data_IF_782645755794
#
_entry.id   IF_782645755794
#
_cell.length_a   1.000
_cell.length_b   1.000
_cell.length_c   1.000
_cell.angle_alpha   90.00
_cell.angle_beta   90.00
_cell.angle_gamma   90.00
#
_symmetry.space_group_name_H-M   'P 1'
#
loop_
_entity.id
_entity.type
_entity.pdbx_description
1 polymer ?
#
# COMPACT_ATOMS: atom_id res chain seq x y z
N UNK A 1 -23.36 5.17 41.22
CA UNK A 1 -22.03 5.78 41.02
C UNK A 1 -20.55 4.41 40.77
N UNK A 2 -20.11 4.51 40.10
CA UNK A 2 -18.49 4.36 39.98
C UNK A 2 -18.15 4.69 38.56
N UNK A 3 -17.27 5.75 38.04
CA UNK A 3 -16.81 5.70 36.79
C UNK A 3 -15.29 4.74 36.85
N UNK A 4 -15.25 4.02 35.80
CA UNK A 4 -14.13 3.23 35.37
C UNK A 4 -13.14 4.14 35.01
N UNK A 5 -12.08 5.16 35.23
CA UNK A 5 -11.40 6.06 34.96
C UNK A 5 -10.39 5.04 34.02
N UNK A 6 -10.91 5.11 32.75
CA UNK A 6 -9.86 4.49 31.58
C UNK A 6 -8.27 4.84 31.62
N UNK A 7 -7.83 4.03 32.41
CA UNK A 7 -5.86 4.04 32.77
C UNK A 7 -5.58 4.41 31.99
N UNK A 8 -5.27 5.97 31.61
CA UNK A 8 -4.36 6.36 30.60
C UNK A 8 -2.75 6.22 30.84
N UNK A 9 -2.10 5.96 29.50
CA UNK A 9 -0.77 5.51 29.98
C UNK A 9 -0.17 6.82 28.84
N UNK A 10 1.09 7.34 29.32
CA UNK A 10 2.02 8.22 28.89
C UNK A 10 3.42 7.84 28.25
N UNK A 11 3.21 8.89 26.90
CA UNK A 11 4.72 8.41 26.36
C UNK A 11 5.73 9.71 26.77
N UNK A 12 6.84 8.55 27.21
CA UNK A 12 7.91 9.49 28.50
C UNK A 12 8.58 10.18 27.07
N UNK A 13 9.02 10.12 26.23
CA UNK A 13 9.54 11.08 25.20
C UNK A 13 8.66 12.00 24.73
N UNK A 14 7.23 12.30 25.21
CA UNK A 14 6.74 13.55 24.33
C UNK A 14 5.81 13.88 25.57
N UNK A 15 5.18 12.82 26.15
CA UNK A 15 4.08 13.59 27.22
C UNK A 15 2.88 13.72 26.79
N UNK A 16 2.73 12.98 25.42
CA UNK A 16 1.05 12.31 25.02
C UNK A 16 0.45 11.23 25.92
N UNK A 17 -0.65 11.18 26.19
CA UNK A 17 -1.63 10.50 26.72
C UNK A 17 -2.36 9.58 25.80
N UNK A 18 -2.44 7.89 26.19
CA UNK A 18 -2.73 6.67 25.17
C UNK A 18 -3.79 6.02 26.11
N UNK A 19 -4.59 5.04 25.37
CA UNK A 19 -5.95 4.62 26.58
C UNK A 19 -5.31 3.10 25.87
N UNK A 20 -4.24 2.63 25.95
CA UNK A 20 -3.81 1.32 25.93
C UNK A 20 -2.12 1.54 26.00
N UNK A 21 -1.58 0.40 26.29
CA UNK A 21 -0.03 0.37 26.41
C UNK A 21 0.52 -0.12 24.75
N UNK A 22 -0.57 -0.95 24.03
CA UNK A 22 -0.44 -1.23 22.68
C UNK A 22 -0.86 0.35 22.06
N UNK A 23 -1.39 1.03 22.34
CA UNK A 23 -0.74 2.23 21.56
C UNK A 23 0.08 3.12 21.92
N UNK A 24 0.71 2.78 23.24
CA UNK A 24 1.77 4.23 23.96
C UNK A 24 2.83 3.19 22.63
N UNK A 25 3.13 2.15 22.17
CA UNK A 25 3.95 0.75 22.15
C UNK A 25 3.91 1.10 20.12
N UNK A 26 3.09 1.34 19.94
CA UNK A 26 2.58 1.72 18.24
C UNK A 26 3.55 3.19 18.17
N UNK A 27 2.83 4.39 19.47
CA UNK A 27 3.32 5.38 18.94
C UNK A 27 4.87 5.73 19.22
N UNK A 28 5.02 4.75 20.19
CA UNK A 28 6.63 4.79 20.23
C UNK A 28 7.71 4.34 19.22
N UNK A 29 6.91 3.04 18.14
CA UNK A 29 7.17 2.85 16.94
C UNK A 29 6.73 4.07 15.66
N UNK A 30 6.12 4.66 15.40
CA UNK A 30 5.56 6.03 14.70
C UNK A 30 6.89 6.93 14.78
N UNK A 31 7.22 7.16 15.78
CA UNK A 31 8.16 8.29 16.90
C UNK A 31 9.79 7.89 16.22
N UNK A 32 9.94 6.55 16.64
CA UNK A 32 10.93 6.25 15.71
C UNK A 32 10.94 6.61 14.15
N UNK A 33 9.64 6.34 13.67
CA UNK A 33 9.70 6.38 12.01
C UNK A 33 10.02 7.41 11.67
N UNK A 34 9.01 8.22 12.43
CA UNK A 34 8.61 9.40 11.96
C UNK A 34 9.58 10.30 12.34
N UNK A 35 10.98 10.51 12.81
CA UNK A 35 12.03 11.10 12.62
C UNK A 35 12.88 11.69 11.16
N UNK A 36 12.36 10.70 10.37
CA UNK A 36 12.02 11.30 8.92
C UNK A 36 11.52 12.84 8.71
N UNK A 37 10.58 13.31 9.77
CA UNK A 37 9.62 14.29 9.18
C UNK A 37 10.25 15.83 9.94
N UNK A 38 11.79 15.51 9.89
CA UNK A 38 11.98 17.04 10.58
C UNK A 38 13.34 17.81 9.68
N UNK A 39 12.83 17.01 9.07
CA UNK A 39 13.72 18.13 7.27
C UNK A 39 12.93 18.68 6.69
N UNK A 40 12.74 20.41 6.61
CA UNK A 40 11.90 21.18 5.74
C UNK A 40 12.33 20.47 4.38
N UNK A 41 10.97 20.57 3.79
CA UNK A 41 11.25 20.74 2.19
C UNK A 41 11.04 22.03 1.89
N UNK A 42 12.06 22.86 1.31
CA UNK A 42 12.35 24.69 0.80
C UNK A 42 11.43 24.53 0.03
N UNK A 43 10.82 25.55 0.56
CA UNK A 43 9.32 26.26 -0.12
C UNK A 43 8.17 26.79 0.98
N UNK A 44 8.37 26.26 2.04
CA UNK A 44 6.82 26.34 3.04
C UNK A 44 7.30 27.26 4.08
N UNK A 45 7.44 28.60 3.95
CA UNK A 45 7.54 29.47 5.33
C UNK A 45 6.57 29.57 5.77
N UNK A 46 6.77 28.98 6.80
CA UNK A 46 6.14 28.85 8.06
C UNK A 46 5.50 30.29 8.50
N UNK A 47 3.98 30.59 8.40
CA UNK A 47 3.59 31.94 9.01
C UNK A 47 3.44 31.97 10.24
N UNK A 48 4.46 33.11 11.05
CA UNK A 48 4.59 33.60 12.71
C UNK A 48 3.20 33.99 13.19
N UNK A 49 3.31 33.26 14.26
CA UNK A 49 2.14 34.00 15.12
C UNK A 49 2.48 35.23 15.60
N UNK A 50 0.95 35.86 15.25
CA UNK A 50 1.10 37.29 16.03
C UNK A 50 0.53 37.14 17.45
N UNK A 51 0.51 37.37 18.52
CA UNK A 51 0.12 37.80 19.55
C UNK A 51 -1.20 38.35 20.38
N UNK A 52 -2.30 37.82 20.48
CA UNK A 52 -3.36 38.59 20.54
C UNK A 52 -3.05 39.43 21.49
N UNK A 53 -3.32 40.78 21.81
CA UNK A 53 -3.62 41.74 22.51
C UNK A 53 -5.16 41.94 22.96
N UNK A 54 -5.79 42.20 24.28
CA UNK A 54 -7.01 42.46 24.81
C UNK A 54 -8.03 43.70 24.34
N UNK A 55 -9.05 43.14 24.26
CA UNK A 55 -10.42 44.03 24.18
C UNK A 55 -10.64 45.02 24.65
N UNK A 56 -11.11 46.23 23.93
CA UNK A 56 -12.35 47.71 25.19
C UNK A 56 -13.36 47.73 23.98
N UNK A 57 -14.16 47.48 24.53
CA UNK A 57 -15.76 48.17 24.20
C UNK A 57 -15.96 49.80 23.47
N UNK A 58 -16.89 50.41 22.84
CA UNK A 58 -18.47 49.88 22.48
C UNK A 58 -18.54 51.22 21.92
N UNK A 59 -19.22 50.91 20.46
CA UNK A 59 -20.34 52.42 19.78
C UNK A 59 -20.97 52.06 18.62
N UNK A 60 -22.05 52.62 18.09
CA UNK A 60 -23.07 51.79 17.26
C UNK A 60 -23.61 52.05 16.08
N UNK A 61 -24.13 51.20 15.44
CA UNK A 61 -24.33 51.05 13.81
C UNK A 61 -24.70 52.13 13.03
N UNK A 62 -24.46 51.60 11.72
CA UNK A 62 -24.89 52.40 10.54
C UNK A 62 -24.85 51.46 9.20
N UNK A 63 -25.98 51.43 8.26
CA UNK A 63 -26.75 50.14 7.90
C UNK A 63 -26.36 49.96 6.57
N UNK A 64 -26.32 48.83 6.24
CA UNK A 64 -25.80 48.26 5.04
C UNK A 64 -25.89 48.13 3.89
N UNK A 65 -24.60 47.95 3.66
CA UNK A 65 -24.22 47.59 1.92
C UNK A 65 -24.24 45.97 1.97
N UNK A 66 -24.75 45.54 1.01
CA UNK A 66 -24.46 44.02 0.84
C UNK A 66 -22.94 43.61 -0.16
N UNK A 67 -21.88 43.69 0.78
CA UNK A 67 -20.59 42.96 -0.05
C UNK A 67 -20.02 42.71 0.90
N UNK A 68 -19.84 41.79 1.23
CA UNK A 68 -18.91 40.87 1.96
C UNK A 68 -18.27 39.87 0.95
N UNK A 69 -17.02 39.42 0.73
CA UNK A 69 -16.50 38.41 -0.02
C UNK A 69 -17.02 37.11 0.50
N UNK A 70 -17.67 36.50 -0.34
CA UNK A 70 -18.02 34.87 0.16
C UNK A 70 -16.41 34.42 0.29
N UNK A 71 -16.38 34.01 1.44
CA UNK A 71 -15.16 33.28 1.87
C UNK A 71 -15.46 32.21 1.08
N UNK A 72 -14.80 31.86 0.08
CA UNK A 72 -14.99 30.42 -0.44
C UNK A 72 -14.50 29.61 -0.07
N UNK A 73 -15.04 28.23 0.44
CA UNK A 73 -15.14 27.60 1.13
C UNK A 73 -14.19 26.82 0.17
N UNK A 74 -13.14 26.30 0.50
CA UNK A 74 -11.90 25.62 -0.21
C UNK A 74 -12.82 24.48 -0.33
N UNK A 75 -13.33 23.56 -1.64
CA UNK A 75 -13.75 22.36 -1.85
C UNK A 75 -13.33 21.13 -1.17
N UNK A 76 -13.53 20.15 -0.71
CA UNK A 76 -12.95 19.47 0.16
C UNK A 76 -11.81 18.37 -0.92
N UNK A 77 -12.35 18.27 -2.11
CA UNK A 77 -12.17 17.52 -3.67
C UNK A 77 -11.08 18.53 -4.26
N UNK A 78 -10.52 19.68 -3.50
CA UNK A 78 -9.53 20.29 -4.62
C UNK A 78 -8.31 20.00 -4.60
N UNK A 79 -7.91 18.82 -4.23
CA UNK A 79 -6.56 18.32 -3.52
C UNK A 79 -6.09 17.49 -4.61
N UNK A 80 -7.33 16.81 -5.27
CA UNK A 80 -7.23 15.83 -6.33
C UNK A 80 -6.48 16.25 -7.71
N UNK A 81 -7.16 17.77 -8.15
CA UNK A 81 -6.60 18.47 -9.03
C UNK A 81 -5.30 18.94 -9.05
N UNK A 82 -4.64 19.34 -7.68
CA UNK A 82 -3.02 19.50 -7.72
C UNK A 82 -2.02 19.29 -8.45
N UNK A 83 -1.56 20.01 -9.14
CA UNK A 83 -0.77 19.67 -10.75
C UNK A 83 -1.28 19.05 -11.61
N UNK A 84 -2.43 19.33 -12.23
CA UNK A 84 -3.53 19.32 -12.82
C UNK A 84 -3.34 20.39 -14.11
N UNK A 85 -2.47 19.88 -15.63
CA UNK A 85 -3.10 20.70 -16.40
C UNK A 85 -4.29 21.19 -17.33
N UNK A 86 -4.23 20.92 -18.62
CA UNK A 86 -5.58 21.00 -19.33
C UNK A 86 -5.93 19.51 -19.38
N UNK A 87 -7.31 19.82 -19.73
CA UNK A 87 -8.30 18.43 -19.43
C UNK A 87 -7.86 17.60 -20.68
N UNK A 88 -7.56 15.98 -20.68
CA UNK A 88 -7.81 15.31 -22.00
C UNK A 88 -8.33 14.66 -22.29
N UNK A 89 -8.79 13.92 -21.53
CA UNK A 89 -9.81 13.00 -21.83
C UNK A 89 -11.08 13.14 -20.67
N UNK A 90 -12.18 12.76 -20.80
CA UNK A 90 -13.10 12.48 -19.78
C UNK A 90 -14.18 10.90 -20.13
N UNK A 91 -13.85 9.92 -19.42
CA UNK A 91 -14.77 8.85 -19.61
C UNK A 91 -15.65 8.66 -18.67
N UNK A 92 -17.02 8.53 -19.21
CA UNK A 92 -17.86 7.74 -18.46
C UNK A 92 -17.89 6.56 -18.38
N UNK A 93 -17.88 5.57 -16.84
CA UNK A 93 -18.02 4.07 -16.41
C UNK A 93 -19.30 3.66 -17.39
N UNK A 94 -20.27 4.43 -18.49
CA UNK A 94 -21.32 3.82 -18.83
C UNK A 94 -20.66 3.74 -20.12
N UNK A 95 -19.23 4.57 -20.79
CA UNK A 95 -18.70 4.73 -22.19
C UNK A 95 -17.78 3.76 -22.24
N UNK A 96 -17.49 2.56 -20.64
CA UNK A 96 -16.25 1.52 -21.28
C UNK A 96 -16.58 0.87 -21.84
N UNK A 97 -15.72 0.17 -23.00
CA UNK A 97 -15.92 -1.32 -23.80
C UNK A 97 -15.44 -2.14 -23.50
N UNK A 98 -16.00 -2.71 -22.70
CA UNK A 98 -15.24 -4.25 -22.72
C UNK A 98 -14.48 -5.09 -23.81
N UNK A 99 -13.22 -5.44 -24.27
CA UNK A 99 -12.98 -6.19 -25.21
C UNK A 99 -13.47 -7.50 -25.08
N UNK A 100 -12.98 -8.26 -26.26
CA UNK A 100 -13.81 -10.01 -26.14
C UNK A 100 -13.26 -10.81 -25.41
N UNK A 101 -11.92 -10.59 -25.29
CA UNK A 101 -10.98 -11.26 -24.54
C UNK A 101 -11.33 -12.00 -23.00
N UNK A 102 -11.27 -12.82 -22.71
CA UNK A 102 -11.66 -13.08 -21.55
C UNK A 102 -10.88 -12.92 -20.26
N UNK A 103 -10.98 -12.78 -19.09
CA UNK A 103 -9.60 -12.19 -18.29
C UNK A 103 -9.71 -13.35 -17.02
N UNK A 104 -8.95 -14.36 -17.01
CA UNK A 104 -8.75 -15.33 -16.04
C UNK A 104 -7.28 -15.16 -15.09
N UNK A 105 -7.37 -15.50 -13.68
CA UNK A 105 -6.17 -15.63 -13.31
C UNK A 105 -5.14 -17.61 -13.21
N UNK A 106 -6.00 -17.91 -14.29
CA UNK A 106 -5.38 -19.31 -14.72
C UNK A 106 -3.86 -19.63 -15.36
N UNK A 107 -3.96 -18.48 -15.94
CA UNK A 107 -2.72 -18.14 -16.71
C UNK A 107 -1.16 -18.10 -15.72
N UNK A 108 -1.40 -18.61 -14.30
CA UNK A 108 -0.12 -18.11 -12.95
C UNK A 108 0.59 -17.03 -13.26
N UNK A 109 1.40 -16.77 -12.75
CA UNK A 109 2.15 -15.60 -12.48
C UNK A 109 3.62 -15.94 -12.34
N UNK A 110 4.72 -14.79 -11.71
CA UNK A 110 5.85 -14.97 -11.32
C UNK A 110 6.36 -13.97 -10.64
N UNK A 111 6.56 -14.18 -9.66
CA UNK A 111 7.48 -13.15 -8.20
C UNK A 111 8.34 -12.63 -8.87
N UNK A 112 8.50 -10.93 -9.49
CA UNK A 112 9.42 -10.18 -9.25
C UNK A 112 10.19 -9.77 -8.60
N UNK A 113 9.58 -9.74 -7.33
CA UNK A 113 10.14 -9.37 -5.75
C UNK A 113 9.27 -9.21 -5.07
N UNK A 114 10.01 -9.32 -3.42
CA UNK A 114 9.21 -9.49 -2.16
C UNK A 114 10.36 -8.66 -1.64
N UNK A 115 9.27 -7.57 -0.46
CA UNK A 115 10.04 -7.26 0.66
C UNK A 115 9.41 -6.52 2.16
N UNK A 116 9.84 -6.25 3.15
CA UNK A 116 9.64 -5.89 4.16
C UNK A 116 9.99 -4.29 4.32
N UNK A 117 8.74 -3.48 4.33
CA UNK A 117 9.64 -2.49 5.23
C UNK A 117 9.75 -2.64 6.98
N UNK A 118 10.85 -1.54 7.19
CA UNK A 118 11.18 -1.75 8.35
C UNK A 118 11.30 -0.88 9.08
N UNK A 119 11.06 -0.50 10.62
CA UNK A 119 11.12 0.66 11.39
C UNK A 119 12.67 1.48 11.26
N UNK A 120 12.89 2.15 10.47
CA UNK A 120 14.49 2.80 10.74
C UNK A 120 13.98 4.27 10.45
N UNK A 121 14.89 5.62 10.35
CA UNK A 121 15.00 6.71 10.30
C UNK A 121 15.54 6.82 8.36
N UNK A 122 16.12 5.86 8.17
CA UNK A 122 16.28 5.88 6.54
C UNK A 122 15.36 4.83 6.31
N UNK A 123 14.59 5.11 4.93
CA UNK A 123 14.08 4.54 4.57
C UNK A 123 14.82 2.80 4.23
N UNK A 124 14.69 1.90 4.73
CA UNK A 124 15.15 0.56 4.81
C UNK A 124 14.04 -0.93 4.54
N UNK A 125 14.38 -1.65 3.67
CA UNK A 125 13.48 -3.09 3.38
C UNK A 125 14.50 -4.14 3.51
N UNK A 126 13.93 -4.83 4.09
CA UNK A 126 14.08 -6.53 4.20
C UNK A 126 14.06 -6.91 2.84
N UNK A 127 15.04 -7.67 1.65
CA UNK A 127 14.73 -8.35 0.71
C UNK A 127 15.53 -9.68 0.51
N UNK A 128 14.57 -11.26 0.90
CA UNK A 128 13.32 -11.05 -0.20
C UNK A 128 12.07 -10.74 1.04
N UNK A 129 13.07 -10.36 2.20
CA UNK A 129 11.40 -10.73 3.02
C UNK A 129 10.62 -11.80 3.58
N UNK A 130 9.91 -11.69 4.75
CA UNK A 130 8.79 -12.83 4.80
C UNK A 130 7.68 -12.10 5.71
N UNK A 131 6.74 -12.18 4.72
CA UNK A 131 5.36 -12.02 5.81
C UNK A 131 4.85 -12.45 7.50
N UNK A 132 4.66 -11.64 8.21
CA UNK A 132 4.33 -12.50 9.64
C UNK A 132 3.34 -13.87 9.40
N UNK A 133 3.49 -14.85 9.93
CA UNK A 133 3.36 -15.67 10.16
C UNK A 133 1.31 -15.96 10.59
N UNK A 134 0.86 -16.60 10.59
CA UNK A 134 -0.47 -17.07 11.50
C UNK A 134 0.26 -17.74 12.78
N UNK A 135 -0.61 -17.21 13.57
CA UNK A 135 -0.57 -17.79 14.73
C UNK A 135 -2.25 -18.17 15.59
N UNK A 136 -2.57 -19.30 15.76
CA UNK A 136 -3.48 -20.13 16.62
C UNK A 136 -3.41 -19.24 17.75
N UNK A 137 -4.90 -19.01 18.59
CA UNK A 137 -5.26 -18.09 19.36
C UNK A 137 -6.97 -19.03 20.05
N UNK A 138 -6.64 -19.18 21.41
CA UNK A 138 -7.65 -19.48 22.04
C UNK A 138 -8.78 -18.53 22.08
N UNK A 139 -10.31 -19.27 21.43
CA UNK A 139 -11.42 -18.37 21.67
C UNK A 139 -11.96 -18.51 22.60
N UNK A 140 -13.19 -17.36 23.18
CA UNK A 140 -13.33 -15.74 22.60
C UNK A 140 -11.97 -15.81 22.63
N UNK A 141 -11.56 -14.26 21.96
CA UNK A 141 -10.20 -13.50 22.14
C UNK A 141 -10.94 -12.41 21.96
N UNK A 142 -10.36 -11.25 22.94
CA UNK A 142 -10.47 -9.85 22.95
C UNK A 142 -9.46 -8.92 22.66
N UNK A 143 -9.58 -8.16 21.53
CA UNK A 143 -8.69 -7.21 21.16
C UNK A 143 -8.87 -5.23 21.03
N UNK A 144 -8.07 -5.09 21.38
CA UNK A 144 -8.60 -3.30 21.57
C UNK A 144 -8.66 -2.58 20.06
N UNK A 145 -9.83 -1.77 20.15
CA UNK A 145 -10.00 -1.27 18.88
C UNK A 145 -8.78 -0.26 18.62
N UNK A 146 -9.04 -0.47 17.33
CA UNK A 146 -7.72 0.30 16.25
C UNK A 146 -7.37 2.08 17.14
N UNK A 147 -5.88 1.94 17.22
CA UNK A 147 -5.00 3.07 17.58
C UNK A 147 -3.90 3.38 16.89
N UNK A 148 -3.91 4.62 16.77
CA UNK A 148 -2.25 5.10 16.49
C UNK A 148 -1.74 5.21 15.08
N UNK A 149 -0.77 5.58 14.76
CA UNK A 149 -1.15 5.97 13.34
C UNK A 149 -0.78 5.12 12.32
N UNK A 150 -1.57 4.69 11.44
CA UNK A 150 -1.64 3.49 10.25
C UNK A 150 -1.18 4.10 9.18
N UNK A 151 -0.49 3.53 7.99
CA UNK A 151 -0.06 4.01 6.77
C UNK A 151 -1.19 3.40 5.94
N UNK A 152 -1.62 4.50 4.93
CA UNK A 152 -2.13 4.51 4.46
C UNK A 152 -1.77 3.42 2.61
N UNK A 153 -0.44 4.67 2.48
CA UNK A 153 0.35 3.92 1.78
C UNK A 153 1.94 4.00 1.86
N UNK A 154 2.78 2.68 2.67
CA UNK A 154 4.14 2.88 3.09
C UNK A 154 4.43 3.29 2.01
N UNK A 155 4.43 3.18 0.77
CA UNK A 155 5.97 3.24 0.26
C UNK A 155 5.78 4.75 -0.26
N UNK A 156 4.35 5.22 -0.48
CA UNK A 156 4.57 6.52 -0.79
C UNK A 156 5.12 7.18 0.83
N UNK A 157 4.40 7.03 1.75
CA UNK A 157 5.04 7.48 2.76
C UNK A 157 6.81 7.62 2.65
N UNK A 158 7.34 6.11 2.44
CA UNK A 158 8.71 6.09 2.81
C UNK A 158 9.72 6.71 1.41
N UNK A 159 9.12 6.96 0.50
CA UNK A 159 9.77 7.25 -0.45
C UNK A 159 8.57 7.83 -1.63
N UNK A 160 8.37 9.11 -1.10
CA UNK A 160 7.45 10.07 -1.65
C UNK A 160 7.19 10.42 -2.93
N UNK A 161 8.68 10.84 -3.25
CA UNK A 161 9.07 11.06 -4.99
C UNK A 161 9.44 10.15 -5.40
N UNK A 162 9.20 8.64 -5.43
CA UNK A 162 9.42 7.55 -6.17
C UNK A 162 8.79 6.16 -5.46
N UNK A 163 7.48 6.14 -5.31
CA UNK A 163 6.81 5.14 -4.74
C UNK A 163 7.01 3.65 -4.94
N UNK A 164 7.65 3.50 -6.31
CA UNK A 164 7.67 2.28 -6.89
C UNK A 164 9.51 2.03 -6.79
N UNK A 165 10.17 3.19 -6.60
CA UNK A 165 11.71 2.58 -6.79
C UNK A 165 12.12 1.23 -5.92
N UNK A 166 11.46 1.33 -4.62
CA UNK A 166 11.73 0.03 -3.65
C UNK A 166 11.18 -1.10 -4.55
N UNK A 167 10.22 -1.09 -5.47
CA UNK A 167 10.78 -2.56 -6.49
C UNK A 167 11.89 -2.58 -7.16
N UNK A 168 12.36 -1.94 -7.73
CA UNK A 168 13.51 -2.34 -7.96
C UNK A 168 14.68 -2.15 -7.57
N UNK A 169 15.03 -1.72 -6.20
CA UNK A 169 15.92 -2.31 -5.45
C UNK A 169 15.88 -3.73 -4.85
N UNK A 170 14.33 -4.45 -4.81
CA UNK A 170 14.06 -5.54 -4.23
C UNK A 170 14.72 -6.30 -5.39
N UNK A 171 14.09 -6.14 -6.88
CA UNK A 171 14.46 -6.78 -7.62
C UNK A 171 15.86 -6.54 -8.20
N UNK A 172 17.23 -5.86 -7.88
CA UNK A 172 18.18 -6.20 -8.05
C UNK A 172 19.01 -6.78 -7.03
N UNK A 173 17.96 -7.27 -6.17
CA UNK A 173 18.52 -8.45 -5.21
C UNK A 173 18.30 -9.86 -5.80
N UNK A 174 17.20 -10.02 -6.02
CA UNK A 174 16.09 -10.95 -6.01
C UNK A 174 16.18 -11.24 -7.95
N UNK A 175 16.35 -10.55 -8.57
CA UNK A 175 16.22 -11.14 -9.88
C UNK A 175 17.04 -9.65 -10.85
N UNK A 176 18.22 -9.69 -10.58
CA UNK A 176 19.47 -8.82 -10.81
C UNK A 176 19.22 -8.75 -12.59
N UNK A 177 18.80 -9.90 -13.66
CA UNK A 177 18.95 -9.87 -14.46
C UNK A 177 18.17 -9.54 -15.59
N UNK A 178 17.02 -9.27 -14.56
CA UNK A 178 15.43 -9.19 -15.19
C UNK A 178 15.22 -7.71 -15.89
N UNK A 179 14.52 -7.42 -16.75
CA UNK A 179 14.37 -6.47 -17.24
C UNK A 179 12.99 -6.34 -17.27
N UNK A 180 12.19 -5.20 -17.84
CA UNK A 180 11.12 -4.34 -17.53
C UNK A 180 10.43 -3.87 -18.94
N UNK A 181 11.12 -4.04 -20.26
CA UNK A 181 10.88 -3.36 -20.97
C UNK A 181 9.63 -4.22 -21.75
N UNK A 182 9.32 -5.25 -21.63
CA UNK A 182 8.20 -6.25 -22.43
C UNK A 182 6.92 -6.23 -20.88
N UNK A 183 6.93 -5.19 -19.63
CA UNK A 183 5.94 -5.17 -18.97
C UNK A 183 4.95 -4.08 -19.66
N UNK A 184 3.56 -4.00 -19.45
CA UNK A 184 2.63 -2.97 -19.94
C UNK A 184 2.61 -2.31 -18.92
N UNK A 185 2.31 -2.80 -17.90
CA UNK A 185 1.69 -1.90 -17.15
C UNK A 185 2.18 -2.30 -15.96
N UNK A 186 2.78 -1.16 -14.99
CA UNK A 186 3.25 -1.32 -13.70
C UNK A 186 2.58 -0.56 -12.81
N UNK A 187 1.47 -1.39 -11.83
CA UNK A 187 0.54 -0.57 -10.64
C UNK A 187 0.51 -1.41 -9.53
N UNK A 188 -0.57 -0.85 -8.79
CA UNK A 188 -0.74 -1.48 -7.32
C UNK A 188 -1.70 -2.11 -7.46
N UNK A 189 -2.36 -3.02 -6.81
CA UNK A 189 -3.73 -4.05 -6.54
C UNK A 189 -4.80 -2.94 -6.05
N UNK A 190 -4.47 -1.34 -5.45
CA UNK A 190 -5.59 -0.78 -5.06
C UNK A 190 -5.86 0.05 -6.19
N UNK A 191 -4.79 0.42 -6.79
CA UNK A 191 -5.69 1.12 -8.11
C UNK A 191 -6.39 0.59 -9.09
N UNK A 192 -5.98 -1.23 -8.95
CA UNK A 192 -6.60 -1.79 -9.87
C UNK A 192 -8.03 -2.14 -9.46
N UNK A 193 -8.30 -2.11 -8.23
CA UNK A 193 -9.69 -2.20 -7.25
C UNK A 193 -10.45 -0.92 -7.82
N UNK A 194 -9.78 -0.03 -7.96
CA UNK A 194 -10.53 1.29 -7.97
C UNK A 194 -11.18 1.56 -9.41
N UNK A 195 -10.52 1.24 -10.45
CA UNK A 195 -10.64 1.16 -11.68
C UNK A 195 -11.30 -0.23 -12.14
N UNK A 196 -11.82 -1.58 -11.53
CA UNK A 196 -12.73 -2.04 -11.26
C UNK A 196 -14.03 -1.79 -11.08
N UNK A 197 -14.19 -1.32 -9.73
CA UNK A 197 -15.12 -0.68 -9.17
C UNK A 197 -15.63 0.75 -10.43
N UNK A 198 -15.10 1.53 -11.18
CA UNK A 198 -15.69 2.45 -11.92
C UNK A 198 -15.79 1.73 -13.18
N UNK A 199 -15.61 0.38 -13.63
CA UNK A 199 -16.39 -0.05 -14.24
C UNK A 199 -17.20 -1.01 -14.47
N UNK A 200 -17.35 -1.16 -12.76
CA UNK A 200 -19.51 -1.30 -12.20
C UNK A 200 -20.13 -0.26 -12.48
N UNK A 201 -19.77 0.64 -12.44
CA UNK A 201 -20.14 1.88 -11.92
C UNK A 201 -20.48 2.35 -10.61
N UNK A 202 -19.62 2.00 -10.38
CA UNK A 202 -19.20 2.21 -8.65
C UNK A 202 -18.03 2.84 -8.15
N UNK A 203 -18.36 3.94 -7.25
CA UNK A 203 -16.87 4.90 -6.73
C UNK A 203 -17.69 4.82 -5.24
N UNK A 204 -16.94 4.18 -4.73
CA UNK A 204 -16.87 4.06 -2.88
C UNK A 204 -17.16 5.81 -2.16
N UNK A 205 -15.28 6.02 -3.21
CA UNK A 205 -14.30 7.57 -2.56
C UNK A 205 -13.69 7.70 -3.99
N UNK A 206 -13.86 8.91 -4.01
CA UNK A 206 -13.43 9.80 -4.72
C UNK A 206 -11.73 9.33 -4.73
N UNK A 207 -11.07 8.86 -5.89
CA UNK A 207 -9.66 8.43 -6.22
C UNK A 207 -9.01 9.41 -7.19
N UNK A 208 -7.59 9.91 -7.29
CA UNK A 208 -6.66 9.58 -7.62
C UNK A 208 -5.40 8.87 -8.19
N UNK A 209 -4.67 8.94 -9.33
CA UNK A 209 -3.80 7.93 -9.96
C UNK A 209 -2.95 9.19 -10.74
N UNK A 210 -2.02 9.00 -10.46
CA UNK A 210 -0.56 9.75 -11.36
C UNK A 210 -0.37 8.88 -12.45
N UNK A 211 -0.21 8.92 -13.96
CA UNK A 211 -0.16 8.35 -14.96
C UNK A 211 1.62 8.43 -15.31
N UNK A 212 2.29 7.75 -15.11
CA UNK A 212 3.88 7.98 -16.03
C UNK A 212 4.02 7.04 -17.31
N UNK A 213 4.45 7.51 -18.41
CA UNK A 213 5.33 6.46 -19.06
C UNK A 213 6.54 6.07 -19.22
N UNK A 214 7.10 5.10 -19.28
CA UNK A 214 8.61 4.94 -19.18
C UNK A 214 9.03 4.10 -20.42
N UNK A 215 9.31 4.24 -21.81
CA UNK A 215 9.02 3.33 -22.84
C UNK A 215 7.85 2.72 -23.10
N UNK A 216 7.30 1.99 -23.34
CA UNK A 216 6.50 1.36 -23.19
C UNK A 216 5.40 1.12 -22.18
N UNK A 217 5.75 1.04 -20.85
CA UNK A 217 5.33 0.66 -19.61
C UNK A 217 4.51 2.06 -19.14
N UNK A 218 3.11 2.09 -19.04
CA UNK A 218 2.65 2.49 -18.13
C UNK A 218 2.59 2.25 -16.93
N UNK A 219 2.87 3.28 -15.82
CA UNK A 219 3.11 3.19 -14.73
C UNK A 219 2.24 3.67 -13.77
N UNK A 220 1.50 3.25 -13.05
CA UNK A 220 0.33 3.85 -12.24
C UNK A 220 0.36 4.10 -10.88
N UNK A 221 0.70 4.75 -10.15
CA UNK A 221 0.50 5.58 -8.81
C UNK A 221 -0.38 6.02 -7.89
N UNK A 222 -0.52 5.51 -7.02
CA UNK A 222 -1.82 5.61 -6.11
C UNK A 222 -1.38 7.39 -5.48
N UNK A 223 -2.46 8.08 -5.79
CA UNK A 223 -2.56 9.34 -4.98
C UNK A 223 -3.09 9.03 -3.71
N UNK A 224 -3.10 9.40 -2.74
CA UNK A 224 -3.94 9.95 -1.29
C UNK A 224 -3.64 11.74 -0.74
N UNK A 225 -3.87 12.13 -0.04
CA UNK A 225 -4.68 13.21 0.57
C UNK A 225 -3.27 13.32 1.16
N UNK A 226 -3.55 12.06 2.43
CA UNK A 226 -2.19 12.18 3.22
C UNK A 226 -2.40 10.26 3.37
N UNK A 227 -0.70 9.67 3.42
CA UNK A 227 0.03 8.59 3.30
C UNK A 227 0.12 7.97 4.34
N UNK A 228 -1.08 8.93 5.40
CA UNK A 228 -0.86 7.99 7.26
C UNK A 228 -2.28 8.89 7.58
N UNK A 229 -2.71 8.07 8.43
CA UNK A 229 -4.46 8.16 9.10
C UNK A 229 -3.63 8.10 10.45
N UNK A 230 -4.19 9.14 11.74
CA UNK A 230 -3.83 8.78 12.92
C UNK A 230 -5.69 7.85 13.35
N UNK A 231 -5.59 7.23 13.52
CA UNK A 231 -7.16 6.55 14.43
C UNK A 231 -6.81 6.74 16.03
N UNK A 232 -7.95 7.68 16.55
CA UNK A 232 -7.94 7.93 18.04
C UNK A 232 -8.48 6.86 18.77
N UNK A 233 -8.60 5.80 18.44
CA UNK A 233 -9.11 4.46 19.64
C UNK A 233 -10.57 4.70 19.89
N UNK A 234 -11.47 5.50 19.57
CA UNK A 234 -12.64 5.64 19.83
C UNK A 234 -13.77 4.39 19.83
N UNK A 235 -14.70 4.79 20.26
CA UNK A 235 -15.94 3.36 19.83
C UNK A 235 -16.38 3.45 18.86
N UNK A 236 -15.78 4.28 17.63
CA UNK A 236 -16.56 4.19 15.61
C UNK A 236 -14.59 3.65 15.06
N UNK A 237 -13.54 3.41 16.00
CA UNK A 237 -12.67 2.67 15.45
C UNK A 237 -12.98 1.31 14.93
N UNK A 238 -12.26 0.82 13.71
CA UNK A 238 -11.92 -0.10 13.41
C UNK A 238 -11.49 -1.67 14.53
N UNK A 239 -11.51 -2.61 13.97
CA UNK A 239 -10.31 -3.47 14.75
C UNK A 239 -9.71 -4.79 13.90
N UNK A 240 -9.43 -4.07 12.67
CA UNK A 240 -8.92 -4.89 11.25
C UNK A 240 -6.88 -4.71 11.90
N UNK A 241 -6.19 -3.80 12.33
CA UNK A 241 -5.31 -4.11 12.19
C UNK A 241 -4.76 -4.70 13.67
N UNK A 242 -5.81 -4.33 15.23
CA UNK A 242 -5.47 -5.17 16.21
C UNK A 242 -5.84 -6.49 16.40
N UNK A 243 -6.64 -6.66 15.15
CA UNK A 243 -6.82 -8.26 15.27
C UNK A 243 -5.69 -8.97 14.65
N UNK A 244 -5.48 -8.31 13.56
CA UNK A 244 -4.05 -8.70 12.52
C UNK A 244 -2.79 -8.90 13.16
N UNK A 245 -2.69 -8.09 14.32
CA UNK A 245 -1.42 -7.85 15.49
C UNK A 245 -1.66 -9.17 16.51
N UNK A 246 -3.19 -9.53 16.50
CA UNK A 246 -3.37 -10.38 17.67
C UNK A 246 -3.22 -12.39 16.89
N UNK A 247 -3.45 -11.96 15.45
CA UNK A 247 -3.54 -13.23 14.94
C UNK A 247 -2.41 -13.89 14.13
N UNK A 248 -1.35 -12.97 14.32
CA UNK A 248 0.18 -13.04 13.53
C UNK A 248 1.24 -13.06 14.36
N UNK A 249 2.94 -13.65 14.08
CA UNK A 249 3.52 -13.35 14.56
C UNK A 249 4.96 -12.82 13.71
N UNK A 250 5.74 -11.78 13.62
CA UNK A 250 6.85 -11.58 13.30
C UNK A 250 7.82 -12.93 13.03
N UNK A 251 7.85 -12.84 11.40
CA UNK A 251 9.56 -14.06 11.41
C UNK A 251 10.76 -13.61 12.42
N UNK A 252 10.85 -15.22 12.61
CA UNK A 252 12.56 -15.06 13.51
C UNK A 252 13.50 -13.95 12.91
N UNK A 253 13.75 -12.57 14.05
CA UNK A 253 14.61 -11.52 13.77
C UNK A 253 14.25 -11.18 12.93
N UNK A 254 12.88 -10.30 12.60
CA UNK A 254 12.02 -9.53 11.77
C UNK A 254 11.19 -9.06 12.70
N UNK A 255 11.89 -8.68 13.99
CA UNK A 255 10.35 -7.88 14.75
C UNK A 255 9.97 -6.56 14.60
N UNK A 256 11.40 -6.30 13.80
CA UNK A 256 10.58 -4.59 13.39
C UNK A 256 10.04 -4.64 11.68
N UNK A 257 9.67 -5.38 11.42
CA UNK A 257 8.81 -5.27 10.28
C UNK A 257 7.36 -4.09 10.41
N UNK A 258 7.18 -3.87 9.51
CA UNK A 258 5.34 -2.87 9.14
C UNK A 258 4.89 -3.56 8.26
N UNK A 259 5.26 -4.41 7.02
CA UNK A 259 4.14 -4.88 6.12
C UNK A 259 5.49 -5.34 5.67
N UNK A 260 4.59 -5.97 4.39
CA UNK A 260 5.32 -6.94 3.46
C UNK A 260 4.61 -7.03 2.33
N UNK A 261 5.12 -6.63 1.07
CA UNK A 261 4.88 -6.36 0.20
C UNK A 261 5.46 -7.68 -1.31
N UNK A 262 4.70 -7.77 -2.35
CA UNK A 262 5.16 -8.47 -3.17
C UNK A 262 5.03 -8.12 -4.21
N UNK A 263 5.60 -7.92 -5.44
CA UNK A 263 5.04 -7.63 -7.54
C UNK A 263 5.19 -9.05 -7.92
N UNK A 264 3.70 -8.99 -8.12
CA UNK A 264 3.98 -10.19 -9.31
C UNK A 264 3.91 -9.55 -10.78
N UNK A 265 3.87 -10.66 -11.58
CA UNK A 265 3.82 -10.53 -13.04
C UNK A 265 3.14 -11.60 -13.60
N UNK A 266 1.73 -11.19 -14.40
CA UNK A 266 0.87 -11.80 -14.89
C UNK A 266 -0.07 -11.23 -15.93
N UNK A 267 -0.26 -12.53 -16.88
CA UNK A 267 -1.05 -11.55 -17.85
C UNK A 267 -2.66 -11.41 -17.15
N UNK A 268 -2.85 -9.69 -17.59
CA UNK A 268 -4.80 -9.40 -17.55
C UNK A 268 -5.32 -8.77 -18.72
N UNK A 269 -5.87 -10.29 -18.92
CA UNK A 269 -6.47 -10.19 -20.68
C UNK A 269 -5.64 -9.59 -21.67
N UNK A 270 -4.65 -10.24 -21.78
CA UNK A 270 -3.40 -9.89 -22.98
C UNK A 270 -2.45 -8.65 -22.60
N UNK A 271 -2.35 -8.52 -21.35
CA UNK A 271 -1.58 -7.29 -20.82
C UNK A 271 -0.85 -7.59 -19.79
N UNK A 272 0.56 -7.58 -19.99
CA UNK A 272 1.80 -8.09 -19.17
C UNK A 272 1.73 -7.33 -18.23
N UNK A 273 1.44 -7.59 -17.29
CA UNK A 273 1.00 -6.74 -15.64
C UNK A 273 1.98 -7.07 -14.82
N UNK A 274 2.63 -5.76 -13.95
CA UNK A 274 3.32 -6.25 -12.53
C UNK A 274 2.59 -5.48 -11.76
N UNK A 275 1.95 -6.03 -10.54
CA UNK A 275 1.20 -5.62 -9.79
C UNK A 275 1.46 -5.81 -8.65
N UNK A 276 1.76 -4.57 -7.82
CA UNK A 276 2.43 -4.55 -6.49
C UNK A 276 0.78 -4.43 -5.22
N UNK A 277 1.01 -5.67 -4.26
CA UNK A 277 0.35 -5.51 -3.53
C UNK A 277 1.28 -5.82 -1.91
N UNK A 278 0.43 -5.80 -0.68
CA UNK A 278 0.77 -6.24 0.27
C UNK A 278 0.17 -7.67 1.17
N UNK A 279 0.53 -8.55 1.79
CA UNK A 279 0.35 -9.61 2.32
C UNK A 279 0.53 -9.62 3.47
N UNK A 280 -0.69 -9.69 4.10
CA UNK A 280 -0.94 -10.07 5.76
C UNK A 280 0.06 -10.99 6.56
N UNK A 281 -0.26 -12.06 5.91
CA UNK A 281 0.51 -13.09 6.42
C UNK A 281 0.45 -14.66 5.88
N UNK A 282 1.51 -15.13 5.52
CA UNK A 282 2.07 -16.68 5.56
C UNK A 282 1.02 -17.66 6.13
N UNK A 283 0.06 -18.15 5.28
CA UNK A 283 -0.46 -19.80 5.70
C UNK A 283 -0.06 -21.09 5.70
N UNK A 284 0.52 -21.28 7.11
CA UNK A 284 1.40 -22.71 7.36
C UNK A 284 1.52 -22.73 8.52
N UNK A 285 0.26 -23.50 9.19
CA UNK A 285 1.00 -24.17 10.58
C UNK A 285 2.06 -25.25 10.29
N UNK A 286 3.58 -24.95 11.12
CA UNK A 286 4.09 -26.02 10.97
C UNK A 286 3.60 -27.53 11.60
N UNK A 287 3.59 -28.15 10.36
CA UNK A 287 3.22 -29.76 10.79
C UNK A 287 4.58 -29.67 11.76
N UNK A 288 3.58 -29.59 12.73
CA UNK A 288 4.04 -30.93 13.51
C UNK A 288 4.07 -32.05 13.47
N UNK A 289 5.70 -32.93 12.80
CA UNK A 289 5.70 -33.89 12.73
C UNK A 289 5.89 -34.46 13.79
N UNK A 290 4.80 -35.02 14.03
CA UNK A 290 4.97 -35.89 15.07
C UNK A 290 5.44 -37.03 14.18
N UNK A 291 6.94 -37.66 14.26
CA UNK A 291 6.74 -38.87 13.33
C UNK A 291 8.51 -39.42 13.59
N UNK A 292 8.82 -39.00 14.67
CA UNK A 292 10.10 -39.84 14.80
C UNK A 292 10.48 -41.06 14.13
N UNK A 293 11.03 -41.09 12.58
CA UNK A 293 12.05 -42.13 12.51
C UNK A 293 13.11 -41.83 12.35
N UNK A 294 14.06 -42.31 13.38
CA UNK A 294 15.68 -42.38 13.21
C UNK A 294 15.68 -43.54 11.59
N UNK A 295 16.28 -42.75 10.65
CA UNK A 295 17.26 -43.37 9.83
C UNK A 295 18.62 -42.89 9.94
N UNK A 296 19.87 -43.79 10.03
CA UNK A 296 21.15 -43.41 10.63
C UNK A 296 21.52 -42.89 9.21
N UNK A 297 23.04 -42.45 9.23
CA UNK A 297 24.28 -42.25 8.16
C UNK A 297 23.94 -41.21 6.94
N UNK A 298 25.55 -40.80 6.43
CA UNK A 298 26.52 -40.08 6.86
C UNK A 298 26.40 -38.89 6.78
N UNK A 299 27.65 -38.11 7.56
CA UNK A 299 28.25 -36.90 7.91
C UNK A 299 29.51 -37.06 6.80
N UNK A 300 29.39 -35.79 5.78
CA UNK A 300 29.86 -35.91 4.89
C UNK A 300 30.09 -34.31 4.14
N UNK A 301 30.55 -33.50 4.49
CA UNK A 301 31.37 -32.08 3.90
C UNK A 301 29.94 -31.09 3.47
N UNK A 302 30.30 -29.87 3.34
CA UNK A 302 31.35 -29.25 3.43
C UNK A 302 31.20 -27.40 4.12
N UNK A 303 32.36 -27.19 4.48
CA UNK A 303 32.61 -25.99 5.09
C UNK A 303 32.55 -24.71 4.11
N UNK A 304 32.61 -25.34 3.17
CA UNK A 304 32.69 -24.07 1.97
C UNK A 304 31.47 -23.12 1.98
N UNK A 305 30.15 -23.80 2.46
CA UNK A 305 28.84 -22.89 2.14
C UNK A 305 28.37 -21.73 3.04
N UNK A 306 29.68 -22.20 4.43
CA UNK A 306 29.94 -20.79 5.01
C UNK A 306 30.74 -19.69 4.87
N UNK A 307 32.13 -20.17 3.94
CA UNK A 307 32.76 -19.33 3.24
C UNK A 307 32.41 -18.22 2.25
N UNK A 308 31.50 -18.73 1.46
CA UNK A 308 30.87 -18.28 0.28
C UNK A 308 30.09 -17.54 0.97
N UNK A 309 29.36 -17.38 2.12
CA UNK A 309 28.25 -16.49 2.89
C UNK A 309 29.30 -15.33 3.76
N UNK A 310 30.11 -15.12 3.86
CA UNK A 310 31.36 -14.52 4.54
C UNK A 310 32.27 -13.72 3.15
N UNK A 311 32.16 -13.87 2.32
CA UNK A 311 32.93 -13.22 1.31
C UNK A 311 32.10 -11.70 0.61
N UNK A 312 31.26 -11.82 1.06
CA UNK A 312 29.96 -10.66 0.35
C UNK A 312 30.29 -9.53 1.68
N UNK A 313 30.65 -9.54 2.56
CA UNK A 313 31.40 -8.70 3.82
C UNK A 313 32.45 -7.57 3.77
N UNK A 314 32.53 -7.67 2.38
CA UNK A 314 33.67 -6.36 2.31
C UNK A 314 32.79 -4.58 2.72
N UNK A 315 32.80 -4.39 4.12
CA UNK A 315 32.68 -2.96 4.66
C UNK A 315 33.76 -2.06 3.57
N UNK A 316 33.74 -1.50 2.25
CA UNK A 316 33.98 -0.85 1.51
C UNK A 316 34.14 0.74 2.51
N UNK A 317 34.28 0.99 3.52
CA UNK A 317 34.73 2.66 3.94
C UNK A 317 35.00 3.48 2.71
N UNK A 318 33.98 3.82 2.31
CA UNK A 318 34.36 5.37 1.08
C UNK A 318 33.96 6.26 2.06
N UNK A 319 34.31 7.40 1.97
CA UNK A 319 33.76 8.21 2.52
C UNK A 319 32.69 8.81 1.42
N UNK A 320 32.08 8.86 1.57
CA UNK A 320 31.08 9.46 0.33
C UNK A 320 30.16 11.00 1.04
N UNK A 321 30.70 11.62 0.09
CA UNK A 321 30.56 13.15 0.23
C UNK A 321 29.02 13.32 0.43
N UNK A 322 28.26 14.31 1.31
CA UNK A 322 26.96 14.46 1.26
C UNK A 322 26.28 14.71 0.36
N UNK A 323 25.51 14.00 -0.66
CA UNK A 323 24.60 14.48 -1.85
C UNK A 323 23.68 15.12 -0.47
N UNK A 324 23.07 15.92 -1.45
CA UNK A 324 21.97 16.82 -0.78
C UNK A 324 20.82 16.37 -0.42
N UNK A 325 20.65 17.16 0.43
CA UNK A 325 19.13 16.52 1.71
C UNK A 325 17.77 16.30 0.84
N UNK A 326 17.73 15.70 -0.03
CA UNK A 326 16.13 15.32 -0.56
C UNK A 326 15.78 14.65 -1.06
N UNK A 327 16.99 13.28 -1.95
CA UNK A 327 16.75 11.45 -1.76
C UNK A 327 17.90 10.71 -1.20
N UNK A 328 17.02 10.41 -0.09
CA UNK A 328 17.88 9.10 0.34
C UNK A 328 17.50 7.77 -0.14
N UNK A 329 17.83 7.32 -0.66
CA UNK A 329 17.94 6.07 -1.47
C UNK A 329 17.43 4.83 -0.85
N UNK A 330 16.49 4.47 -0.60
CA UNK A 330 15.96 3.03 0.01
C UNK A 330 17.32 2.23 0.31
N UNK A 331 17.40 2.08 1.30
CA UNK A 331 18.84 0.84 2.47
C UNK A 331 18.21 -1.01 2.14
N UNK A 332 18.54 -1.43 1.49
CA UNK A 332 18.20 -2.74 0.85
C UNK A 332 19.18 -3.90 2.13
N UNK A 333 18.51 -4.65 2.95
CA UNK A 333 19.16 -5.80 3.71
C UNK A 333 18.84 -7.28 3.51
N UNK A 334 20.03 -7.70 2.96
CA UNK A 334 19.35 -9.18 3.07
C UNK A 334 18.78 -9.95 3.77
N UNK A 335 17.29 -10.73 4.13
CA UNK A 335 16.98 -10.88 4.96
C UNK A 335 15.53 -12.02 4.67
N UNK A 336 14.91 -13.20 5.31
CA UNK A 336 14.14 -13.18 5.11
C UNK A 336 14.33 -14.27 3.90
N UNK A 337 13.09 -15.45 3.63
CA UNK A 337 12.61 -16.12 2.40
C UNK A 337 11.85 -16.48 1.61
N UNK A 338 11.09 -15.41 1.22
CA UNK A 338 9.97 -15.40 0.11
C UNK A 338 9.13 -16.61 0.11
N UNK A 339 8.33 -17.16 1.13
CA UNK A 339 7.70 -18.22 1.27
C UNK A 339 6.62 -18.04 -0.45
N UNK A 340 6.18 -19.32 -0.86
CA UNK A 340 5.54 -19.74 -1.75
C UNK A 340 4.28 -19.05 -1.90
N UNK A 341 3.86 -18.27 -3.31
CA UNK A 341 2.84 -17.13 -3.25
C UNK A 341 1.19 -17.98 -2.90
N UNK A 342 1.37 -19.12 -3.24
CA UNK A 342 0.59 -20.27 -2.42
C UNK A 342 0.32 -20.17 -0.99
N UNK A 343 1.19 -19.90 -0.61
CA UNK A 343 0.61 -19.58 1.03
C UNK A 343 0.34 -18.69 1.29
N UNK A 344 0.14 -17.47 0.52
CA UNK A 344 0.01 -16.08 0.71
C UNK A 344 -1.44 -15.72 1.62
N UNK A 345 -1.82 -15.01 2.55
CA UNK A 345 -2.84 -14.40 3.46
C UNK A 345 -3.23 -13.20 3.65
N UNK A 346 -4.73 -13.15 3.53
CA UNK A 346 -5.40 -11.72 3.48
C UNK A 346 -6.20 -11.75 4.78
N UNK A 347 -6.20 -10.84 6.15
CA UNK A 347 -6.67 -11.13 7.20
C UNK A 347 -7.88 -10.04 7.17
N UNK A 348 -8.68 -10.46 7.87
CA UNK A 348 -10.01 -9.64 7.91
C UNK A 348 -10.62 -9.49 9.23
N UNK A 349 -10.91 -8.48 10.06
CA UNK A 349 -12.12 -8.35 10.91
C UNK A 349 -13.68 -8.19 10.45
N UNK A 350 -14.50 -8.87 10.57
CA UNK A 350 -15.74 -8.84 10.32
C UNK A 350 -16.82 -8.85 11.59
N UNK A 351 -17.54 -7.89 11.50
CA UNK A 351 -19.00 -7.84 12.55
C UNK A 351 -19.55 -8.97 12.33
N UNK A 352 -21.01 -8.99 12.91
CA UNK A 352 -21.94 -10.20 13.29
C UNK A 352 -22.52 -10.13 11.78
N UNK A 353 -22.62 -9.08 11.29
CA UNK A 353 -23.35 -9.20 9.70
C UNK A 353 -22.42 -8.27 8.86
N UNK A 354 -21.54 -9.15 8.67
CA UNK A 354 -20.57 -8.39 8.08
C UNK A 354 -20.49 -8.12 6.77
N UNK A 355 -19.16 -8.19 5.85
CA UNK A 355 -18.85 -7.84 4.63
C UNK A 355 -19.05 -9.16 3.18
N UNK A 356 -19.95 -9.28 2.59
CA UNK A 356 -19.73 -10.84 1.70
C UNK A 356 -18.80 -11.06 1.72
N UNK A 357 -18.89 -12.13 1.28
CA UNK A 357 -17.20 -12.96 0.15
C UNK A 357 -16.52 -12.46 -0.61
N UNK A 358 -18.20 -12.30 -1.78
CA UNK A 358 -17.70 -11.70 -2.79
C UNK A 358 -17.30 -10.34 -2.97
N UNK A 359 -17.25 -9.59 -1.84
CA UNK A 359 -16.82 -8.02 -1.88
C UNK A 359 -15.33 -8.20 -1.09
N UNK A 360 -14.93 -8.81 -0.87
CA UNK A 360 -13.18 -8.99 -0.59
C UNK A 360 -12.51 -9.93 -1.68
N UNK A 361 -13.25 -10.64 -2.17
CA UNK A 361 -12.32 -11.69 -3.34
C UNK A 361 -11.98 -10.84 -4.69
N UNK A 362 -11.98 -9.22 -5.26
CA UNK A 362 -11.35 -8.67 -6.18
C UNK A 362 -10.37 -8.25 -5.27
N UNK A 363 -9.85 -7.86 -4.10
CA UNK A 363 -8.68 -7.76 -3.66
C UNK A 363 -8.12 -8.81 -3.22
N UNK A 364 -8.11 -10.01 -3.06
CA UNK A 364 -7.36 -11.41 -3.09
C UNK A 364 -7.08 -11.73 -5.01
N UNK A 365 -8.32 -11.46 -5.45
CA UNK A 365 -7.91 -12.12 -7.15
C UNK A 365 -6.72 -11.24 -7.77
N UNK A 366 -6.63 -9.75 -7.49
CA UNK A 366 -5.20 -8.86 -8.06
C UNK A 366 -4.06 -8.83 -7.34
N UNK A 367 -4.08 -10.15 -6.40
CA UNK A 367 -3.51 -10.45 -5.58
C UNK A 367 -2.83 -11.97 -5.79
N UNK A 368 -3.25 -12.27 -6.77
CA UNK A 368 -3.28 -13.61 -6.56
C UNK A 368 -2.88 -14.62 -5.33
N UNK A 369 -3.78 -13.93 -4.18
CA UNK A 369 -3.85 -14.44 -2.72
C UNK A 369 -5.05 -15.68 -2.36
N UNK A 370 -4.76 -17.29 -2.01
CA UNK A 370 -5.50 -18.23 -2.19
C UNK A 370 -5.97 -18.03 -0.46
N UNK A 371 -5.32 -17.74 0.45
CA UNK A 371 -6.38 -17.78 1.79
C UNK A 371 -6.50 -16.49 1.98
N UNK A 372 -7.71 -16.68 2.59
CA UNK A 372 -8.65 -15.51 3.43
C UNK A 372 -9.06 -15.80 5.30
N UNK A 373 -8.16 -14.87 5.68
CA UNK A 373 -8.71 -15.37 7.66
C UNK A 373 -9.71 -14.52 7.57
N UNK A 374 -10.87 -14.52 8.43
CA UNK A 374 -11.69 -13.88 8.64
C UNK A 374 -11.96 -14.03 10.29
N UNK A 375 -11.45 -12.96 11.30
CA UNK A 375 -11.85 -12.82 12.31
C UNK A 375 -13.56 -12.17 12.72
N UNK A 376 -14.18 -13.12 12.75
CA UNK A 376 -16.16 -12.38 13.40
C UNK A 376 -15.74 -11.86 14.76
N UNK A 377 -16.29 -11.00 14.98
CA UNK A 377 -16.08 -10.10 16.39
C UNK A 377 -17.71 -9.26 16.83
N UNK A 378 -18.14 -9.16 17.69
CA UNK A 378 -18.87 -8.05 18.51
C UNK A 378 -18.26 -7.34 19.10
N UNK A 379 -17.65 -6.16 18.47
CA UNK A 379 -17.09 -4.88 19.33
C UNK A 379 -15.79 -5.53 20.16
N UNK A 380 -15.19 -6.25 18.92
CA UNK A 380 -13.69 -6.31 19.56
C UNK A 380 -13.54 -7.47 20.27
N UNK A 381 -14.54 -8.23 20.64
CA UNK A 381 -14.77 -9.40 20.83
C UNK A 381 -14.68 -10.49 19.88
N UNK A 382 -13.94 -11.47 19.48
CA UNK A 382 -13.69 -12.05 18.29
C UNK A 382 -13.89 -13.90 18.92
N UNK A 383 -15.30 -14.44 18.69
CA UNK A 383 -15.23 -15.81 18.67
C UNK A 383 -15.42 -16.92 17.72
N UNK A 384 -14.55 -16.55 16.39
CA UNK A 384 -14.61 -17.42 15.48
C UNK A 384 -13.61 -16.79 14.66
N UNK A 385 -12.81 -17.69 14.20
CA UNK A 385 -11.69 -17.64 13.34
C UNK A 385 -12.22 -18.44 12.34
N UNK A 386 -12.29 -18.01 10.82
CA UNK A 386 -12.15 -19.25 9.73
C UNK A 386 -10.55 -18.27 8.94
N UNK A 387 -9.96 -19.57 8.39
CA UNK A 387 -9.11 -19.72 7.49
C UNK A 387 -9.54 -20.48 6.55
N UNK A 388 -9.80 -20.18 5.40
CA UNK A 388 -10.01 -20.61 3.96
C UNK A 388 -9.21 -20.09 2.79
N UNK A 389 -8.70 -21.38 2.05
CA UNK A 389 -8.09 -21.57 0.75
C UNK A 389 -9.54 -21.41 -0.08
N UNK A 390 -9.78 -19.93 -0.98
CA UNK A 390 -10.86 -19.30 -1.46
C UNK A 390 -10.67 -19.37 -3.19
N UNK A 391 -9.36 -19.86 -3.71
CA UNK A 391 -9.46 -20.19 -5.24
C UNK A 391 -10.72 -20.40 -6.08
N UNK A 392 -11.34 -21.42 -5.17
CA UNK A 392 -12.41 -21.92 -6.36
C UNK A 392 -13.33 -20.79 -6.45
N UNK A 393 -13.40 -20.00 -5.42
CA UNK A 393 -14.06 -18.90 -5.34
C UNK A 393 -13.83 -18.14 -5.85
N UNK A 394 -12.35 -17.88 -6.46
CA UNK A 394 -11.90 -16.95 -7.14
C UNK A 394 -11.95 -17.42 -8.57
N UNK A 395 -11.82 -18.49 -9.06
CA UNK A 395 -12.52 -19.22 -10.37
C UNK A 395 -13.82 -18.92 -10.37
N UNK A 396 -14.98 -18.70 -9.56
CA UNK A 396 -16.21 -18.39 -9.80
C UNK A 396 -16.86 -17.28 -9.48
N UNK A 397 -15.77 -16.93 -9.28
CA UNK A 397 -16.01 -14.90 -9.06
C UNK A 397 -15.70 -14.24 -10.65
N UNK A 398 -14.33 -14.73 -10.88
CA UNK A 398 -14.21 -14.03 -12.28
C UNK A 398 -15.10 -14.51 -13.43
N UNK A 399 -15.46 -15.95 -13.53
CA UNK A 399 -16.73 -16.57 -14.74
C UNK A 399 -17.71 -15.63 -14.57
N UNK A 400 -18.46 -14.97 -13.29
CA UNK A 400 -19.94 -14.43 -13.55
C UNK A 400 -19.41 -13.03 -14.86
N UNK A 401 -20.51 -13.11 -15.67
CA UNK A 401 -20.77 -12.21 -16.86
C UNK A 401 -20.30 -10.75 -16.35
N UNK A 402 -20.84 -10.07 -15.17
CA UNK A 402 -20.76 -8.71 -14.93
C UNK A 402 -19.26 -8.63 -14.29
N UNK A 403 -18.98 -9.42 -13.37
CA UNK A 403 -17.03 -9.11 -12.98
C UNK A 403 -16.33 -10.13 -14.53
N UNK A 404 -16.56 -10.42 -15.54
CA UNK A 404 -15.88 -10.51 -16.47
C UNK A 404 -15.62 -9.18 -17.14
N UNK A 405 -17.00 -8.76 -17.55
CA UNK A 405 -17.57 -7.35 -18.06
C UNK A 405 -16.72 -6.03 -17.66
N UNK A 406 -16.42 -6.21 -16.39
CA UNK A 406 -15.93 -5.19 -15.39
C UNK A 406 -14.26 -5.27 -16.04
N UNK A 407 -13.65 -6.45 -15.86
CA UNK A 407 -12.34 -6.98 -15.69
C UNK A 407 -11.82 -6.64 -16.89
N UNK A 408 -12.93 -7.16 -18.32
CA UNK A 408 -12.71 -6.91 -19.63
C UNK A 408 -12.46 -4.80 -19.78
N UNK A 409 -13.26 -4.65 -19.46
CA UNK A 409 -13.37 -3.01 -19.41
C UNK A 409 -12.15 -2.53 -18.29
N UNK A 410 -11.56 -2.96 -17.27
CA UNK A 410 -10.52 -2.66 -16.78
C UNK A 410 -9.34 -2.69 -17.81
N UNK A 411 -9.49 -3.81 -18.49
CA UNK A 411 -7.79 -3.89 -19.60
C UNK A 411 -8.24 -2.65 -20.92
N UNK A 412 -9.12 -2.12 -21.63
CA UNK A 412 -9.94 -1.51 -22.31
C UNK A 412 -9.34 0.00 -21.58
N UNK A 413 -9.66 0.14 -20.50
CA UNK A 413 -9.47 1.39 -19.76
C UNK A 413 -7.74 1.72 -19.42
N UNK A 414 -7.31 0.52 -19.63
CA UNK A 414 -5.47 0.39 -19.18
C UNK A 414 -5.27 1.34 -20.48
N UNK A 415 -5.80 0.45 -21.60
CA UNK A 415 -4.69 0.33 -23.56
C UNK A 415 -5.43 2.10 -23.18
N UNK A 416 -6.82 2.72 -23.08
CA UNK A 416 -7.35 3.89 -23.29
C UNK A 416 -5.98 4.93 -22.37
N UNK A 417 -5.67 4.73 -20.93
CA UNK A 417 -4.38 5.41 -20.34
C UNK A 417 -3.42 5.54 -20.69
N UNK A 418 -3.12 4.45 -21.38
CA UNK A 418 -1.54 4.70 -21.92
C UNK A 418 -1.30 5.32 -22.89
N UNK A 419 -2.16 5.08 -24.20
CA UNK A 419 -2.43 5.52 -25.15
C UNK A 419 -2.62 7.38 -25.01
N UNK A 420 -3.15 8.18 -23.88
CA UNK A 420 -3.43 9.37 -23.50
C UNK A 420 -1.90 9.45 -23.19
N UNK A 421 -1.70 8.99 -22.11
CA UNK A 421 -0.24 9.47 -21.62
C UNK A 421 1.03 9.51 -22.40
N UNK A 422 0.85 8.03 -23.70
CA UNK A 422 1.45 8.52 -24.66
C UNK A 422 1.80 9.35 -25.75
N UNK A 423 0.48 10.44 -25.73
CA UNK A 423 0.43 10.93 -26.76
C UNK A 423 0.11 12.71 -26.12
N UNK A 424 0.43 12.47 -25.07
CA UNK A 424 0.82 13.64 -23.56
C UNK A 424 2.23 14.06 -24.57
N UNK A 425 2.11 15.18 -24.41
CA UNK A 425 3.47 15.95 -24.49
C UNK A 425 4.48 15.68 -23.52
N UNK A 426 4.38 15.68 -22.12
CA UNK A 426 5.03 15.61 -21.05
C UNK A 426 5.46 13.82 -20.60
N UNK A 427 4.14 12.84 -21.31
CA UNK A 427 4.80 11.31 -20.73
C UNK A 427 4.39 11.75 -19.11
N UNK A 428 3.35 12.55 -18.80
CA UNK A 428 2.78 12.17 -17.56
C UNK A 428 1.17 12.95 -17.66
N UNK A 429 0.90 12.13 -16.90
CA UNK A 429 -1.01 13.02 -17.02
C UNK A 429 -1.56 12.36 -15.46
N UNK A 430 -2.41 12.90 -14.98
CA UNK A 430 -3.23 12.77 -13.75
C UNK A 430 -4.43 12.16 -13.97
N UNK A 431 -5.47 11.22 -13.77
CA UNK A 431 -6.45 10.87 -13.67
C UNK A 431 -7.27 10.71 -12.15
N UNK A 432 -8.17 11.75 -12.26
CA UNK A 432 -8.95 11.68 -11.38
C UNK A 432 -10.47 11.02 -11.67
N UNK A 433 -11.13 10.35 -10.56
CA UNK A 433 -12.66 10.07 -10.62
C UNK A 433 -12.76 10.54 -8.81
N UNK A 434 -13.98 11.44 -9.49
CA UNK A 434 -14.84 11.88 -8.24
C UNK A 434 -16.05 11.06 -8.25
N UNK A 435 -16.52 10.50 -6.48
CA UNK A 435 -17.56 9.58 -6.19
C UNK A 435 -19.26 10.23 -7.00
N UNK A 436 -19.13 11.25 -7.34
CA UNK A 436 -20.30 12.60 -7.91
C UNK A 436 -20.84 11.45 -9.20
N UNK A 437 -21.80 11.41 -9.53
CA UNK A 437 -22.45 10.76 -10.69
C UNK A 437 -22.84 11.79 -11.56
N UNK A 438 -23.18 11.68 -13.01
CA UNK A 438 -22.69 10.56 -13.44
C UNK A 438 -20.89 10.26 -13.59
N UNK A 439 -20.41 9.27 -13.18
CA UNK A 439 -19.01 8.41 -13.02
C UNK A 439 -17.92 9.19 -13.96
N UNK A 440 -17.08 9.59 -13.87
CA UNK A 440 -16.40 10.18 -14.67
C UNK A 440 -14.89 9.59 -14.22
N UNK A 441 -13.84 9.47 -15.12
CA UNK A 441 -13.01 8.97 -14.85
C UNK A 441 -12.05 10.32 -16.14
N UNK A 442 -11.74 11.41 -15.18
CA UNK A 442 -11.26 12.78 -15.92
C UNK A 442 -9.72 12.48 -16.11
N UNK A 443 -9.01 12.90 -17.15
CA UNK A 443 -7.26 12.69 -17.29
C UNK A 443 -6.84 14.18 -17.77
N UNK A 444 -6.11 14.87 -17.06
CA UNK A 444 -5.49 15.95 -17.21
C UNK A 444 -3.78 15.90 -17.45
N UNK A 445 -3.28 16.56 -18.24
CA UNK A 445 -1.75 16.71 -18.94
C UNK A 445 -1.27 17.10 -17.76
N UNK A 446 0.33 17.37 -17.74
CA UNK A 446 1.00 17.41 -16.69
C UNK A 446 1.29 18.79 -16.73
N UNK A 447 1.87 20.10 -16.12
CA UNK A 447 2.65 21.18 -16.64
C UNK A 447 4.52 20.37 -16.87
N UNK A 448 5.05 20.51 -16.25
CA UNK A 448 6.03 19.24 -16.29
C UNK A 448 6.45 17.98 -16.34
N UNK A 449 7.55 16.97 -17.36
CA UNK A 449 7.36 15.78 -17.48
C UNK A 449 7.78 15.31 -16.10
N UNK A 450 7.45 14.61 -15.34
CA UNK A 450 7.70 13.90 -14.17
C UNK A 450 8.17 12.36 -14.44
N UNK A 451 9.31 12.19 -13.86
CA UNK A 451 9.72 10.51 -13.72
C UNK A 451 9.17 9.75 -12.71
N UNK A 452 8.18 8.39 -13.09
CA UNK A 452 7.96 7.58 -11.66
C UNK A 452 9.03 7.16 -11.26
N UNK A 453 10.58 7.06 -11.26
CA UNK A 453 11.65 6.61 -10.77
C UNK A 453 12.70 7.50 -10.86
N UNK A 454 13.48 6.78 -10.11
CA UNK A 454 14.81 7.48 -10.81
C UNK A 454 15.98 7.26 -12.38
N UNK A 455 16.53 8.37 -12.81
CA UNK A 455 17.31 7.90 -14.09
C UNK A 455 17.59 6.30 -14.44
N UNK A 456 18.41 5.98 -13.72
CA UNK A 456 19.54 5.16 -13.29
C UNK A 456 19.00 3.94 -13.30
N UNK A 457 17.88 4.21 -12.08
CA UNK A 457 16.67 2.57 -11.93
C UNK A 457 16.26 2.72 -13.67
N UNK A 458 15.16 3.98 -14.10
CA UNK A 458 14.97 3.65 -15.85
C UNK A 458 15.78 2.54 -16.85
N UNK A 459 17.35 3.38 -16.83
CA UNK A 459 18.19 2.98 -17.24
C UNK A 459 18.50 1.57 -17.25
N UNK A 460 18.79 0.87 -16.42
CA UNK A 460 18.96 -0.16 -15.98
C UNK A 460 17.93 -1.37 -16.07
N UNK A 461 16.72 -1.07 -15.72
CA UNK A 461 15.51 -1.92 -16.38
C UNK A 461 14.92 -1.68 -17.46
N UNK A 462 15.28 -1.04 -18.08
CA UNK A 462 14.43 -0.76 -19.44
C UNK A 462 15.44 -0.10 -20.43
N UNK A 463 16.45 0.06 -20.64
CA UNK A 463 17.61 -0.51 -21.65
C UNK A 463 17.79 -1.49 -21.61
N UNK A 464 17.57 -1.78 -23.03
CA UNK A 464 18.36 -2.86 -23.75
C UNK A 464 19.69 -2.61 -24.21
N UNK A 465 20.68 -3.90 -23.66
CA UNK A 465 21.84 -3.12 -24.30
C UNK A 465 22.07 -3.20 -25.70
#
# INVERSE_FOLDING_TARGET
>A
MNGASARSVTCAGCNRKFMSDAALQQHIRDRKDAAHDKIPAEGDKAPKKVVRAKSIESTPKAPNTPNSPVKAKKSKDGWFFQGTGTPLISIQSSQVQPGDVAVTSDGGYELLCSYNWVIKPQPTVYVPGEPPRLVSRSLPMRVSPDSGVHFIDQNSFRVPKYPFEVVFQAMNVMNPTSKFSDVDVLTNRNSLRHLLDFCRGKCWDSFRIDLYLVQNTLVIERRERSTKEMIRGSRNSGFGHSFEEAVTEPPPGMTDITGHHRVLRYDLGGLNCAVRFEVDAVHGIPEAEDGAQQTDAPLGGSVDQLAQSLENVAVGSSKQTPSSPGARSVRVITRGIAPPQTQAAEIKSIRRNGKHLSTMLPQLWFGRTPYLVRGYHDNGNFTLIRSENVEENLKDWEAKDQNQIALRGVVWLLGQLREVVRSSETKSCIAVCLSDKPLKLQVFSTAQRKLPLPEKVIERFWKND
#
